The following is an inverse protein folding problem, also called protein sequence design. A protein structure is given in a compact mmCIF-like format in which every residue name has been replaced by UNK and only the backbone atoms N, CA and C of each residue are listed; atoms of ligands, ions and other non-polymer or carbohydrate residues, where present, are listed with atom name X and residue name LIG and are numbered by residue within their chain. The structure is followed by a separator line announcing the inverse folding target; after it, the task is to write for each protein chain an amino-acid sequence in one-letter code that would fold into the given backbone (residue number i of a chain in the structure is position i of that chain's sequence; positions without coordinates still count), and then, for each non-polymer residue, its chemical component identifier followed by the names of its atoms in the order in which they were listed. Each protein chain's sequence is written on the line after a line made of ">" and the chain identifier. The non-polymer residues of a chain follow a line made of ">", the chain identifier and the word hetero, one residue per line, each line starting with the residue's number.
data_IF_494401346719
#
_entry.id   IF_494401346719
#
_cell.length_a   1.000
_cell.length_b   1.000
_cell.length_c   1.000
_cell.angle_alpha   90.00
_cell.angle_beta   90.00
_cell.angle_gamma   90.00
#
_symmetry.space_group_name_H-M   'P 1'
#
loop_
_entity.id
_entity.type
_entity.pdbx_description
1 polymer ?
#
# COMPACT_ATOMS: atom_id res chain seq x y z
N UNK A 1 -12.09 23.35 -8.18
CA UNK A 1 -12.31 23.01 -6.92
C UNK A 1 -11.79 21.88 -6.45
N UNK A 2 -11.09 21.01 -5.07
CA UNK A 2 -10.37 20.28 -4.46
C UNK A 2 -11.41 19.62 -3.74
N UNK A 3 -11.39 18.70 -4.29
CA UNK A 3 -12.83 17.43 -3.06
C UNK A 3 -12.10 16.55 -2.41
N UNK A 4 -12.38 16.33 -1.05
CA UNK A 4 -11.66 15.34 -0.44
C UNK A 4 -13.11 14.42 -0.16
N UNK A 5 -12.58 13.36 -0.46
CA UNK A 5 -13.55 11.98 -0.27
C UNK A 5 -13.84 11.63 0.82
N UNK A 6 -15.47 11.73 1.58
CA UNK A 6 -16.03 11.64 2.67
C UNK A 6 -16.69 10.26 2.69
N UNK A 7 -16.80 9.59 3.09
CA UNK A 7 -17.20 8.49 3.32
C UNK A 7 -18.26 8.24 4.84
N UNK A 8 -18.04 9.17 5.25
CA UNK A 8 -19.29 9.29 6.42
C UNK A 8 -18.27 8.30 7.94
N UNK A 9 -17.40 7.66 7.91
CA UNK A 9 -16.62 6.27 8.66
C UNK A 9 -15.92 7.02 9.47
N UNK A 10 -16.47 7.05 10.93
CA UNK A 10 -15.52 7.88 11.72
C UNK A 10 -14.12 7.27 12.15
N UNK A 11 -13.86 6.01 11.71
CA UNK A 11 -12.04 5.71 11.82
C UNK A 11 -11.17 6.30 10.48
N UNK A 12 -12.11 6.51 9.45
CA UNK A 12 -11.32 7.49 8.71
C UNK A 12 -11.39 9.17 8.58
N UNK A 13 -12.84 9.27 8.99
CA UNK A 13 -12.99 10.86 8.64
C UNK A 13 -12.03 11.86 9.65
N UNK A 14 -10.54 11.60 10.28
CA UNK A 14 -10.29 11.72 10.95
C UNK A 14 -8.87 12.45 9.52
N UNK A 15 -8.53 11.36 8.54
CA UNK A 15 -7.37 11.82 8.09
C UNK A 15 -8.39 12.35 7.07
N UNK A 16 -9.64 12.63 6.29
CA UNK A 16 -10.58 13.98 5.74
C UNK A 16 -9.98 15.30 6.02
N UNK A 17 -10.44 15.00 7.50
CA UNK A 17 -10.04 15.87 7.99
C UNK A 17 -8.80 16.90 7.93
N UNK A 18 -7.94 16.33 8.27
CA UNK A 18 -6.44 16.61 8.06
C UNK A 18 -6.16 17.10 6.87
N UNK A 19 -6.88 16.38 5.89
CA UNK A 19 -6.95 17.20 4.48
C UNK A 19 -7.36 17.98 4.30
N UNK A 20 -8.88 18.46 4.56
CA UNK A 20 -9.13 19.65 4.45
C UNK A 20 -8.50 20.55 4.91
N UNK A 21 -8.00 20.31 6.39
CA UNK A 21 -7.15 21.56 7.45
C UNK A 21 -5.92 22.32 6.14
N UNK A 22 -5.00 21.09 5.63
CA UNK A 22 -4.15 21.62 4.80
C UNK A 22 -4.29 22.08 3.77
N UNK A 23 -5.30 21.57 2.86
CA UNK A 23 -6.11 22.29 0.99
C UNK A 23 -7.00 23.30 1.79
N UNK A 24 -6.48 24.87 1.46
CA UNK A 24 -7.19 25.23 1.72
C UNK A 24 -8.09 25.47 0.46
N UNK A 25 -10.09 25.85 0.61
CA UNK A 25 -10.40 25.65 -0.56
C UNK A 25 -11.14 24.49 -1.23
N UNK A 26 -10.52 23.41 -0.50
CA UNK A 26 -11.15 22.04 -0.70
C UNK A 26 -12.33 21.60 0.27
N UNK A 27 -13.44 20.97 -0.14
CA UNK A 27 -14.63 20.79 0.09
C UNK A 27 -14.89 19.00 0.43
N UNK A 28 -15.54 18.71 1.65
CA UNK A 28 -15.75 17.27 1.83
C UNK A 28 -17.25 16.96 0.41
N UNK A 29 -17.04 16.00 0.04
CA UNK A 29 -18.24 15.45 -0.51
C UNK A 29 -18.33 13.88 -0.25
N UNK A 30 -19.51 13.29 -0.41
CA UNK A 30 -19.30 12.02 -0.66
C UNK A 30 -18.86 11.58 -1.87
N UNK A 31 -18.33 10.18 -2.26
CA UNK A 31 -17.50 9.65 -3.30
C UNK A 31 -18.55 9.34 -4.78
N UNK A 32 -19.48 9.17 -4.69
CA UNK A 32 -21.08 9.30 -5.63
C UNK A 32 -20.87 10.46 -6.22
N UNK A 33 -20.61 11.69 -5.38
CA UNK A 33 -21.34 13.05 -5.71
C UNK A 33 -19.83 13.85 -6.02
N UNK A 34 -18.28 13.51 -5.69
CA UNK A 34 -17.49 14.30 -6.51
C UNK A 34 -17.65 13.33 -8.01
N UNK A 35 -17.73 11.98 -8.31
CA UNK A 35 -17.84 11.73 -9.35
C UNK A 35 -18.75 12.55 -10.60
N UNK A 36 -19.72 13.14 -10.36
CA UNK A 36 -20.87 14.02 -11.02
C UNK A 36 -20.50 15.01 -11.22
N UNK A 37 -19.07 15.78 -10.26
CA UNK A 37 -18.97 17.11 -10.72
C UNK A 37 -18.27 17.42 -12.27
N UNK A 38 -18.21 19.01 -12.34
CA UNK A 38 -18.01 19.23 -13.31
C UNK A 38 -17.00 20.06 -13.55
N UNK A 39 -16.36 20.48 -12.03
CA UNK A 39 -15.22 22.11 -11.86
C UNK A 39 -14.20 21.16 -10.92
N UNK A 40 -14.06 19.75 -10.61
CA UNK A 40 -13.08 18.86 -9.75
C UNK A 40 -11.56 19.21 -10.72
N UNK A 41 -10.88 20.06 -10.31
CA UNK A 41 -8.89 20.11 -10.02
C UNK A 41 -8.13 18.99 -9.92
N UNK A 42 -8.72 18.39 -8.61
CA UNK A 42 -7.80 17.49 -8.17
C UNK A 42 -9.08 16.97 -7.06
N UNK A 43 -8.79 15.42 -6.75
CA UNK A 43 -9.36 14.70 -5.85
C UNK A 43 -8.14 13.94 -4.62
N UNK A 44 -9.15 13.96 -2.98
CA UNK A 44 -8.59 13.58 -2.26
C UNK A 44 -9.07 11.88 -2.03
N UNK A 45 -8.55 10.97 -1.57
CA UNK A 45 -9.38 9.89 -1.00
C UNK A 45 -8.54 8.83 -0.17
N UNK A 46 -9.21 8.30 0.92
CA UNK A 46 -8.27 7.12 1.59
C UNK A 46 -9.09 5.94 1.62
N UNK A 47 -7.97 5.48 0.98
CA UNK A 47 -8.54 3.54 0.54
C UNK A 47 -9.25 3.03 -0.62
N UNK A 48 -9.51 2.13 -0.54
CA UNK A 48 -10.33 1.89 -2.08
C UNK A 48 -11.85 1.20 -1.42
N UNK A 49 -12.41 1.58 -0.39
CA UNK A 49 -13.48 0.97 0.21
C UNK A 49 -14.80 1.87 0.14
N UNK A 50 -16.02 1.72 0.02
CA UNK A 50 -17.31 2.61 0.03
C UNK A 50 -16.88 4.06 -0.36
N UNK A 51 -16.50 3.65 -2.02
CA UNK A 51 -16.89 4.04 -3.11
C UNK A 51 -15.56 5.00 -3.57
N UNK A 52 -14.75 5.14 -2.56
CA UNK A 52 -13.42 5.72 -3.05
C UNK A 52 -12.57 5.00 -4.16
N UNK A 53 -12.78 3.89 -4.47
CA UNK A 53 -11.92 3.24 -5.75
C UNK A 53 -12.85 3.85 -7.17
N UNK A 54 -14.22 4.06 -6.49
CA UNK A 54 -14.80 5.15 -7.75
C UNK A 54 -14.30 6.21 -8.11
N UNK A 55 -13.97 7.09 -7.39
CA UNK A 55 -13.34 8.36 -7.33
C UNK A 55 -11.94 8.08 -7.69
N UNK A 56 -11.21 7.23 -7.55
CA UNK A 56 -9.45 6.79 -7.74
C UNK A 56 -9.86 6.60 -10.00
N UNK A 57 -10.98 5.52 -9.60
CA UNK A 57 -10.83 5.42 -10.98
C UNK A 57 -11.33 6.24 -11.99
N UNK A 58 -12.08 7.24 -11.52
CA UNK A 58 -12.92 8.31 -12.25
C UNK A 58 -11.94 9.34 -12.44
N UNK A 59 -11.13 9.68 -11.59
CA UNK A 59 -10.05 10.31 -11.27
C UNK A 59 -8.71 10.14 -12.53
N UNK A 60 -8.52 8.88 -12.58
CA UNK A 60 -7.70 8.21 -13.57
C UNK A 60 -8.09 8.33 -15.03
N UNK A 61 -8.96 8.05 -15.14
CA UNK A 61 -10.22 8.27 -16.89
C UNK A 61 -10.07 9.60 -17.20
N UNK A 62 -10.34 10.58 -16.13
CA UNK A 62 -10.70 12.07 -16.42
C UNK A 62 -9.23 12.76 -16.51
N UNK A 63 -8.12 12.01 -16.07
CA UNK A 63 -7.00 12.86 -16.26
C UNK A 63 -6.73 14.20 -14.96
N UNK A 64 -7.83 13.67 -13.91
CA UNK A 64 -7.60 14.66 -13.14
C UNK A 64 -6.44 14.15 -11.97
N UNK A 65 -5.95 15.27 -11.10
CA UNK A 65 -5.08 15.38 -10.61
C UNK A 65 -5.58 14.72 -8.90
N UNK A 66 -4.93 13.45 -8.35
CA UNK A 66 -5.52 12.97 -6.94
C UNK A 66 -4.68 12.62 -6.38
N UNK A 67 -4.64 12.70 -4.80
CA UNK A 67 -4.31 12.50 -3.62
C UNK A 67 -4.84 11.00 -3.15
N UNK A 68 -3.89 9.84 -3.09
CA UNK A 68 -4.73 9.06 -2.60
C UNK A 68 -3.32 8.94 -0.97
N UNK A 69 -4.51 8.35 -0.32
CA UNK A 69 -3.85 8.16 1.28
C UNK A 69 -4.63 6.65 1.27
N UNK A 70 -3.36 6.24 2.92
CA UNK A 70 -3.92 4.87 2.90
C UNK A 70 -2.93 4.95 4.39
N UNK A 71 -2.88 3.88 4.95
CA UNK A 71 -1.97 3.29 5.80
C UNK A 71 -0.64 3.39 5.64
N UNK A 72 0.28 3.93 6.22
CA UNK A 72 1.83 4.35 6.25
C UNK A 72 2.60 3.05 5.84
N UNK A 73 4.04 2.99 4.79
CA UNK A 73 4.77 2.13 4.67
C UNK A 73 5.16 1.37 6.15
N UNK A 74 5.46 2.67 7.14
CA UNK A 74 6.21 1.82 8.28
C UNK A 74 5.47 3.11 9.44
N UNK A 75 5.56 2.75 10.68
CA UNK A 75 5.03 3.44 11.62
C UNK A 75 4.04 3.40 12.02
N UNK A 76 3.14 2.56 11.75
CA UNK A 76 1.60 2.40 11.85
C UNK A 76 2.03 1.74 13.07
N UNK A 77 1.48 2.43 14.08
CA UNK A 77 1.54 2.65 15.54
C UNK A 77 0.28 3.12 16.03
N UNK A 78 -0.48 2.42 17.00
CA UNK A 78 -1.32 2.95 17.77
C UNK A 78 -1.19 4.45 18.43
N UNK A 79 -0.17 4.53 18.45
CA UNK A 79 0.63 5.83 19.20
C UNK A 79 1.12 6.65 18.57
N UNK A 80 0.86 8.16 18.65
CA UNK A 80 1.53 9.18 18.11
C UNK A 80 2.88 9.12 17.91
N UNK A 81 3.85 9.56 16.64
CA UNK A 81 3.27 10.06 15.70
C UNK A 81 2.58 9.18 14.79
N UNK A 82 1.22 9.23 14.52
CA UNK A 82 0.50 8.52 12.97
C UNK A 82 1.13 8.93 11.70
N UNK A 83 1.65 7.91 11.23
CA UNK A 83 2.06 8.24 9.67
C UNK A 83 0.70 7.98 8.86
N UNK A 84 0.33 8.96 7.80
CA UNK A 84 -0.43 8.52 6.36
C UNK A 84 0.53 8.62 5.27
N UNK A 85 0.45 7.00 4.98
CA UNK A 85 0.82 7.26 2.98
C UNK A 85 -0.02 8.29 2.26
N UNK A 86 0.25 9.15 1.56
CA UNK A 86 0.02 9.82 0.61
C UNK A 86 0.23 9.87 -0.94
N UNK A 87 -0.12 9.40 -1.77
CA UNK A 87 1.31 9.52 -3.27
C UNK A 87 -0.36 9.85 -4.25
N UNK A 88 0.84 11.08 -4.85
CA UNK A 88 0.13 11.90 -6.08
C UNK A 88 -0.30 10.56 -7.35
N UNK A 89 -1.39 10.49 -7.93
CA UNK A 89 -1.89 9.70 -9.62
C UNK A 89 -1.43 8.21 -8.84
N UNK A 90 -1.59 7.97 -7.95
CA UNK A 90 -0.76 6.16 -8.01
C UNK A 90 -1.36 6.06 -6.79
N UNK A 91 -1.54 4.85 -6.25
CA UNK A 91 -1.70 3.99 -5.05
C UNK A 91 -0.51 3.92 -4.05
N UNK A 92 0.04 3.85 -4.63
CA UNK A 92 1.72 3.27 -3.80
C UNK A 92 2.53 4.31 -4.61
N UNK A 93 3.85 4.45 -3.95
CA UNK A 93 5.35 5.04 -4.04
C UNK A 93 5.75 3.90 -4.58
N UNK A 94 6.35 3.46 -5.74
CA UNK A 94 7.17 2.32 -6.12
C UNK A 94 8.12 2.81 -7.19
N UNK A 95 8.76 3.98 -7.06
CA UNK A 95 10.16 4.84 -8.03
C UNK A 95 11.14 5.70 -7.04
N UNK A 96 12.16 5.67 -7.91
CA UNK A 96 12.89 6.15 -7.16
C UNK A 96 13.00 7.43 -7.56
N UNK A 97 13.00 8.40 -5.99
CA UNK A 97 13.55 9.98 -5.90
C UNK A 97 14.58 10.34 -5.50
N UNK A 98 15.08 11.17 -6.08
CA UNK A 98 16.23 11.93 -5.31
C UNK A 98 15.82 12.24 -4.05
N UNK A 99 16.14 11.73 -2.80
CA UNK A 99 15.44 12.67 -1.34
C UNK A 99 16.72 12.50 -0.31
N UNK A 100 16.79 13.09 0.54
CA UNK A 100 17.83 13.06 1.64
C UNK A 100 17.36 11.82 2.65
N UNK A 101 18.29 11.73 3.25
CA UNK A 101 17.94 10.13 4.58
C UNK A 101 17.22 10.80 5.64
N UNK A 102 16.75 12.09 5.74
CA UNK A 102 16.68 12.76 7.16
C UNK A 102 14.87 12.01 7.71
N UNK A 103 14.27 12.17 6.76
CA UNK A 103 13.12 11.67 7.20
C UNK A 103 13.02 10.34 7.35
N UNK A 104 13.92 9.36 6.34
CA UNK A 104 13.77 7.69 6.70
C UNK A 104 14.38 7.70 8.75
N UNK A 105 16.15 8.53 8.27
CA UNK A 105 16.26 8.26 9.51
C UNK A 105 15.34 8.70 10.85
N UNK A 106 14.36 9.74 10.79
CA UNK A 106 13.66 9.84 11.81
C UNK A 106 12.80 9.54 12.04
N UNK A 107 11.97 8.71 11.63
CA UNK A 107 11.17 7.87 11.07
C UNK A 107 10.82 5.95 10.93
N UNK A 108 12.28 5.92 11.03
CA UNK A 108 12.34 4.48 10.13
C UNK A 108 12.60 3.77 11.42
N UNK A 109 11.90 2.18 11.71
CA UNK A 109 12.07 2.13 13.13
C UNK A 109 13.07 0.67 13.58
N UNK A 110 13.55 0.20 12.38
CA UNK A 110 13.93 -0.91 12.21
C UNK A 110 15.32 0.09 11.48
N UNK A 111 16.80 -1.59 12.09
CA UNK A 111 17.92 -1.58 11.06
C UNK A 111 17.57 -2.15 10.44
N UNK A 112 17.92 -1.62 9.06
CA UNK A 112 18.59 -2.74 7.84
C UNK A 112 19.71 -3.52 7.62
N UNK A 113 19.37 -4.85 7.77
CA UNK A 113 19.93 -5.98 8.26
C UNK A 113 20.40 -6.40 6.66
N UNK A 114 22.02 -6.79 6.74
CA UNK A 114 22.83 -7.62 5.04
C UNK A 114 21.54 -8.34 4.84
N UNK A 115 21.51 -8.87 3.02
CA UNK A 115 20.85 -9.75 2.49
C UNK A 115 21.12 -10.94 2.91
N UNK A 116 20.39 -11.77 3.30
CA UNK A 116 20.22 -13.11 3.56
C UNK A 116 20.24 -14.25 2.77
N UNK A 117 21.19 -15.09 2.31
CA UNK A 117 21.04 -15.55 0.81
C UNK A 117 20.63 -17.40 1.55
N UNK A 118 20.44 -17.58 2.79
CA UNK A 118 19.77 -18.83 3.71
C UNK A 118 18.63 -18.51 3.46
N UNK A 119 17.82 -19.91 3.90
CA UNK A 119 16.75 -20.31 4.50
C UNK A 119 16.20 -21.48 3.67
N UNK A 120 14.72 -21.67 4.03
CA UNK A 120 14.00 -22.69 3.60
C UNK A 120 12.65 -22.53 3.10
N UNK A 121 12.26 -21.74 3.56
CA UNK A 121 10.51 -22.02 3.59
C UNK A 121 10.61 -20.48 2.47
N UNK A 122 9.70 -20.83 1.53
CA UNK A 122 9.36 -19.29 0.70
C UNK A 122 7.89 -18.96 1.39
N UNK A 123 7.78 -18.00 2.04
CA UNK A 123 6.68 -17.08 2.65
C UNK A 123 5.28 -16.70 1.51
N UNK A 124 4.05 -16.88 0.84
CA UNK A 124 3.16 -16.52 0.60
C UNK A 124 2.50 -15.71 0.95
N UNK A 125 2.34 -13.94 0.72
CA UNK A 125 1.43 -13.45 1.42
C UNK A 125 0.33 -12.49 0.35
N UNK A 126 -0.88 -13.39 0.22
CA UNK A 126 -1.86 -12.95 -0.55
C UNK A 126 -2.07 -11.43 -0.53
N UNK A 127 -2.87 -11.13 -1.34
CA UNK A 127 -3.46 -9.36 -1.19
C UNK A 127 -5.09 -9.72 -0.86
N UNK A 128 -5.30 -8.87 -0.02
CA UNK A 128 -6.19 -9.11 0.76
C UNK A 128 -7.63 -8.69 0.13
N UNK A 129 -9.10 -9.46 0.30
CA UNK A 129 -9.62 -9.04 -0.56
C UNK A 129 -10.42 -8.22 -1.11
N UNK A 130 -9.75 -6.97 -0.98
CA UNK A 130 -10.28 -5.53 -1.25
C UNK A 130 -8.95 -4.80 -2.38
N UNK A 131 -7.63 -5.96 -2.15
CA UNK A 131 -6.67 -4.94 -3.36
C UNK A 131 -7.48 -6.38 -3.56
N UNK A 132 -7.67 -7.51 -4.01
CA UNK A 132 -8.12 -8.64 -5.69
C UNK A 132 -9.45 -7.76 -5.63
N UNK A 133 -10.57 -7.25 -5.51
CA UNK A 133 -11.47 -6.54 -5.93
C UNK A 133 -10.77 -5.11 -6.77
N UNK A 134 -10.25 -4.50 -6.32
CA UNK A 134 -9.63 -3.25 -6.44
C UNK A 134 -8.89 -3.41 -8.02
N UNK A 135 -8.04 -4.65 -7.92
CA UNK A 135 -7.03 -4.38 -9.41
C UNK A 135 -7.33 -5.78 -10.00
N UNK A 136 -8.57 -6.79 -9.69
CA UNK A 136 -9.44 -7.05 -10.19
C UNK A 136 -8.38 -8.93 -10.41
N UNK A 137 -7.68 -9.42 -9.44
CA UNK A 137 -6.30 -10.47 -9.27
C UNK A 137 -7.22 -11.40 -8.45
N UNK A 138 -8.17 -11.86 -8.31
CA UNK A 138 -8.78 -12.52 -8.01
C UNK A 138 -7.74 -13.93 -7.97
N UNK A 139 -7.02 -14.41 -9.13
CA UNK A 139 -6.52 -16.11 -8.92
C UNK A 139 -4.94 -16.01 -8.97
N UNK A 140 -4.55 -14.36 -8.45
CA UNK A 140 -3.67 -14.63 -8.16
C UNK A 140 -2.40 -15.49 -7.33
N UNK A 141 -3.31 -15.91 -5.97
CA UNK A 141 -2.55 -17.06 -5.33
C UNK A 141 -2.84 -18.57 -6.11
N UNK A 142 -3.53 -18.67 -6.75
CA UNK A 142 -3.42 -20.10 -7.29
C UNK A 142 -2.27 -19.81 -8.32
N UNK A 143 -2.24 -19.05 -9.52
CA UNK A 143 -1.52 -18.67 -10.51
C UNK A 143 0.03 -18.51 -10.02
N UNK A 144 0.41 -17.80 -8.76
CA UNK A 144 1.57 -17.57 -7.81
C UNK A 144 2.00 -19.04 -7.30
N UNK A 145 0.95 -20.03 -6.39
CA UNK A 145 1.50 -21.29 -6.70
C UNK A 145 1.94 -22.38 -7.28
N UNK A 146 1.07 -22.18 -8.48
CA UNK A 146 1.26 -22.91 -9.88
C UNK A 146 2.84 -22.58 -9.92
N UNK A 147 3.46 -21.19 -10.41
CA UNK A 147 4.55 -20.84 -10.92
C UNK A 147 5.59 -21.25 -9.51
N UNK A 148 5.09 -21.34 -8.66
CA UNK A 148 6.32 -21.48 -7.85
C UNK A 148 6.60 -23.11 -7.38
N UNK A 149 5.67 -23.87 -7.72
CA UNK A 149 5.86 -25.35 -8.18
C UNK A 149 6.51 -25.86 -8.63
N UNK A 150 6.30 -25.00 -9.80
CA UNK A 150 7.24 -25.28 -11.08
C UNK A 150 8.18 -25.51 -11.52
N UNK A 151 9.21 -24.45 -10.37
CA UNK A 151 10.27 -24.05 -9.95
C UNK A 151 11.18 -23.72 -9.00
N UNK A 152 10.75 -24.44 -8.23
CA UNK A 152 11.19 -24.78 -6.37
C UNK A 152 10.80 -25.89 -6.20
N UNK A 153 11.82 -26.67 -5.42
CA UNK A 153 11.65 -27.72 -4.43
C UNK A 153 11.42 -27.21 -3.13
N UNK A 154 11.68 -25.68 -2.68
CA UNK A 154 11.08 -25.78 -0.95
C UNK A 154 9.79 -25.42 -0.81
N UNK A 155 9.68 -25.79 0.34
CA UNK A 155 8.11 -25.67 1.28
C UNK A 155 8.14 -24.27 0.95
N UNK A 156 6.73 -24.15 0.37
CA UNK A 156 5.74 -22.76 0.34
C UNK A 156 5.26 -22.83 0.89
N UNK A 157 4.65 -21.85 1.83
CA UNK A 157 3.70 -21.49 3.49
C UNK A 157 3.01 -20.15 3.05
N UNK A 158 1.68 -20.55 3.05
CA UNK A 158 0.25 -19.33 2.44
C UNK A 158 0.76 -18.51 3.98
N UNK A 159 0.42 -17.39 3.88
CA UNK A 159 0.17 -16.73 5.10
C UNK A 159 -1.21 -15.66 4.90
N UNK A 160 -2.15 -16.53 5.70
CA UNK A 160 -3.49 -15.91 6.11
C UNK A 160 -3.32 -14.93 6.96
N UNK A 161 -4.02 -13.96 6.99
CA UNK A 161 -4.09 -12.76 8.02
C UNK A 161 -4.97 -12.95 9.01
N UNK A 162 -6.00 -14.01 9.17
CA UNK A 162 -6.89 -13.91 9.99
C UNK A 162 -8.26 -13.53 10.37
N UNK A 163 -8.35 -11.90 9.86
CA UNK A 163 -9.38 -11.20 9.23
C UNK A 163 -9.14 -10.90 7.99
N UNK A 164 -9.88 -11.65 6.87
CA UNK A 164 -9.85 -11.61 5.60
C UNK A 164 -11.09 -10.80 5.34
N UNK A 165 -11.68 -9.47 5.45
CA UNK A 165 -12.92 -9.41 5.51
C UNK A 165 -13.97 -9.59 4.06
N UNK A 166 -15.19 -10.07 3.44
CA UNK A 166 -15.46 -10.52 2.33
C UNK A 166 -15.93 -8.92 1.82
N UNK A 167 -15.89 -8.88 0.52
CA UNK A 167 -16.03 -7.73 -0.17
C UNK A 167 -17.10 -8.02 -1.06
N UNK A 168 -17.88 -7.31 -0.83
CA UNK A 168 -19.61 -6.95 -1.73
C UNK A 168 -19.51 -5.46 -2.41
N UNK A 169 -20.75 -5.42 -3.42
CA UNK A 169 -20.62 -3.73 -3.30
C UNK A 169 -22.48 -3.43 -3.23
N UNK A 170 -21.97 -2.33 -2.68
CA UNK A 170 -23.42 -1.11 -2.68
C UNK A 170 -23.68 -1.04 -3.61
N UNK A 171 -25.27 -0.27 -3.43
CA UNK A 171 -26.20 0.03 -4.84
C UNK A 171 -25.21 0.92 -6.11
N UNK A 172 -24.52 1.40 -5.32
CA UNK A 172 -23.67 2.67 -5.96
C UNK A 172 -22.29 2.10 -6.61
N UNK A 173 -22.58 0.92 -6.93
CA UNK A 173 -20.66 0.06 -7.15
C UNK A 173 -19.70 0.03 -6.29
N UNK A 174 -19.96 1.03 -4.97
CA UNK A 174 -19.11 1.30 -3.62
C UNK A 174 -18.61 -0.41 -2.75
N UNK A 175 -17.41 -0.40 -2.84
CA UNK A 175 -17.00 -1.66 -2.02
C UNK A 175 -17.63 -1.63 -0.81
N UNK A 176 -18.11 -2.81 -0.02
CA UNK A 176 -18.82 -2.21 1.17
C UNK A 176 -17.98 -4.19 2.07
N UNK A 177 -17.83 -4.23 3.48
CA UNK A 177 -17.65 -5.22 3.54
C UNK A 177 -18.94 -6.04 4.33
N UNK A 178 -19.11 -7.12 3.74
CA UNK A 178 -20.49 -7.87 3.72
C UNK A 178 -20.25 -8.68 4.75
N UNK A 179 -18.84 -9.08 5.17
CA UNK A 179 -18.69 -10.34 6.25
C UNK A 179 -17.61 -9.90 6.57
N UNK A 180 -17.11 -11.82 6.95
CA UNK A 180 -15.82 -12.11 7.55
C UNK A 180 -15.62 -13.55 7.00
N UNK A 181 -14.18 -13.85 6.10
CA UNK A 181 -13.70 -15.03 6.15
C UNK A 181 -13.45 -15.53 7.50
N UNK A 182 -13.97 -16.98 7.84
CA UNK A 182 -13.47 -17.30 9.15
C UNK A 182 -12.11 -18.24 8.89
N UNK A 183 -11.20 -17.79 7.71
CA UNK A 183 -9.67 -18.73 7.77
C UNK A 183 -9.14 -18.51 9.21
N UNK A 184 -8.60 -19.27 10.04
CA UNK A 184 -7.97 -18.72 11.25
C UNK A 184 -6.66 -18.17 10.35
N UNK A 185 -6.00 -17.48 11.63
CA UNK A 185 -4.69 -16.91 10.98
C UNK A 185 -3.32 -17.91 11.27
N UNK A 186 -2.73 -17.80 10.19
CA UNK A 186 -1.50 -18.13 9.95
C UNK A 186 -0.12 -18.06 11.22
N UNK A 187 0.47 -18.76 11.51
CA UNK A 187 1.22 -18.80 12.59
C UNK A 187 2.15 -17.09 12.01
N UNK A 188 3.02 -16.90 13.10
CA UNK A 188 4.11 -15.51 12.90
C UNK A 188 5.07 -16.48 11.61
N UNK A 189 5.46 -15.43 11.12
CA UNK A 189 6.36 -15.43 10.31
C UNK A 189 7.54 -16.02 10.59
N UNK A 190 8.15 -17.12 10.56
CA UNK A 190 9.54 -17.79 11.03
C UNK A 190 10.87 -17.03 9.97
N UNK A 191 11.55 -15.39 10.15
CA UNK A 191 12.03 -15.04 9.18
C UNK A 191 13.58 -15.55 9.64
N UNK A 192 14.07 -16.25 11.00
CA UNK A 192 15.40 -17.16 10.44
C UNK A 192 15.27 -18.09 9.29
N UNK A 193 13.68 -18.89 9.06
CA UNK A 193 13.75 -19.86 8.01
C UNK A 193 13.60 -19.91 6.86
N UNK A 194 12.94 -17.90 6.92
CA UNK A 194 12.12 -17.92 5.08
C UNK A 194 13.36 -17.46 4.50
N UNK A 195 13.60 -17.92 3.18
CA UNK A 195 14.09 -17.79 2.27
C UNK A 195 13.53 -16.65 1.38
N UNK A 196 12.23 -16.50 0.77
CA UNK A 196 12.33 -15.39 0.46
C UNK A 196 10.03 -15.36 0.90
N UNK A 197 10.35 -13.94 0.89
CA UNK A 197 8.46 -13.55 0.71
C UNK A 197 7.80 -13.18 -0.66
N UNK A 198 6.61 -13.70 -1.12
CA UNK A 198 5.91 -13.73 -2.55
C UNK A 198 4.87 -13.06 -2.20
N UNK A 199 4.82 -11.67 -2.28
CA UNK A 199 2.77 -11.09 -2.30
C UNK A 199 2.71 -10.13 -3.12
N UNK A 200 1.99 -10.09 -3.33
CA UNK A 200 0.96 -9.11 -4.80
C UNK A 200 1.42 -7.46 -4.29
N UNK A 201 0.63 -6.54 -3.18
CA UNK A 201 1.23 -5.45 -2.15
C UNK A 201 0.87 -5.25 -0.51
N UNK A 202 1.32 -6.03 -0.49
CA UNK A 202 1.51 -6.14 1.09
C UNK A 202 2.89 -5.40 1.69
N UNK A 203 2.76 -4.58 2.56
CA UNK A 203 3.44 -4.14 3.10
C UNK A 203 4.86 -5.21 4.23
N UNK A 204 4.59 -6.12 3.92
CA UNK A 204 5.53 -7.32 4.47
C UNK A 204 6.85 -7.30 3.44
N UNK A 205 6.72 -6.82 2.57
CA UNK A 205 7.93 -6.52 1.14
C UNK A 205 9.13 -6.05 2.13
N UNK A 206 8.16 -4.95 2.73
CA UNK A 206 9.06 -3.45 3.25
C UNK A 206 9.83 -4.50 4.14
N UNK A 207 8.89 -4.85 5.28
CA UNK A 207 9.67 -5.94 6.26
C UNK A 207 10.32 -6.81 6.17
N UNK A 208 10.24 -7.22 4.84
CA UNK A 208 11.16 -8.43 4.48
C UNK A 208 12.82 -7.96 4.19
N UNK A 209 12.34 -7.26 3.32
CA UNK A 209 13.75 -6.78 2.33
C UNK A 209 14.24 -5.53 3.93
N UNK A 210 13.84 -5.12 4.79
CA UNK A 210 14.66 -4.63 5.78
C UNK A 210 15.47 -5.48 6.59
N UNK A 211 14.77 -7.09 6.74
CA UNK A 211 15.58 -7.61 7.46
C UNK A 211 16.21 -8.77 6.59
N UNK A 212 16.43 -7.82 5.37
CA UNK A 212 17.28 -9.16 4.41
C UNK A 212 17.03 -9.94 3.66
N UNK A 213 15.72 -9.98 3.96
CA UNK A 213 15.21 -11.39 2.87
C UNK A 213 14.55 -10.72 1.75
N UNK A 214 15.34 -11.46 0.28
CA UNK A 214 14.48 -11.56 -0.79
C UNK A 214 13.13 -11.21 -1.10
N UNK A 215 12.37 -10.46 -1.89
CA UNK A 215 11.08 -10.36 -2.49
C UNK A 215 10.93 -10.20 -3.57
N UNK A 216 9.46 -11.45 -3.44
CA UNK A 216 9.24 -11.23 -4.75
C UNK A 216 7.72 -10.99 -5.35
N UNK A 217 7.56 -9.70 -6.17
CA UNK A 217 6.42 -8.58 -5.99
C UNK A 217 5.86 -8.53 -7.20
N UNK A 218 4.61 -8.54 -7.28
CA UNK A 218 3.77 -7.33 -8.38
C UNK A 218 4.23 -6.32 -8.71
N UNK A 219 4.32 -5.64 -9.75
CA UNK A 219 4.75 -4.51 -9.92
C UNK A 219 3.97 -3.01 -8.96
N UNK A 220 2.71 -3.87 -8.93
CA UNK A 220 1.68 -2.89 -7.66
C UNK A 220 2.24 -2.92 -6.32
N UNK A 221 3.78 -3.17 -5.91
CA UNK A 221 3.88 -3.14 -4.55
C UNK A 221 4.94 -2.32 -4.85
N UNK A 222 5.19 -1.49 -3.07
CA UNK A 222 6.14 -0.50 -3.30
C UNK A 222 7.66 -1.13 -3.17
N UNK A 223 7.40 -2.22 -2.88
CA UNK A 223 9.16 -2.64 -3.11
C UNK A 223 9.59 -3.52 -4.25
N UNK A 224 8.90 -3.32 -5.06
CA UNK A 224 8.60 -3.56 -6.43
C UNK A 224 10.34 -2.93 -7.15
N UNK A 225 11.08 -2.30 -6.97
CA UNK A 225 12.51 -1.74 -7.63
C UNK A 225 13.34 -2.38 -7.28
N UNK A 226 13.03 -2.93 -6.06
CA UNK A 226 14.38 -3.77 -4.97
C UNK A 226 13.99 -5.45 -4.98
N UNK A 227 12.75 -5.60 -5.65
CA UNK A 227 12.58 -6.88 -5.56
C UNK A 227 12.42 -7.68 -7.32
N UNK A 228 12.40 -9.04 -7.20
CA UNK A 228 12.17 -9.53 -8.76
C UNK A 228 10.61 -9.97 -8.79
N UNK A 229 10.32 -9.57 -9.94
CA UNK A 229 8.60 -9.25 -10.18
C UNK A 229 8.26 -10.84 -11.32
N UNK A 230 9.24 -11.40 -11.60
CA UNK A 230 9.08 -12.61 -12.25
C UNK A 230 9.12 -13.92 -10.84
N UNK A 231 8.27 -14.52 -10.54
CA UNK A 231 8.26 -15.48 -9.88
C UNK A 231 8.79 -16.65 -9.98
N UNK A 232 8.81 -17.06 -11.41
CA UNK A 232 9.64 -18.51 -11.88
C UNK A 232 11.14 -18.21 -11.82
N UNK A 233 11.50 -17.05 -11.04
CA UNK A 233 13.12 -17.07 -10.36
C UNK A 233 13.53 -17.61 -9.11
N UNK A 234 12.51 -17.85 -8.62
CA UNK A 234 12.46 -17.98 -7.58
C UNK A 234 13.97 -18.36 -6.77
N UNK A 235 14.42 -18.92 -7.05
CA UNK A 235 15.76 -19.55 -7.41
C UNK A 235 16.67 -18.51 -7.03
N UNK A 236 16.77 -17.72 -7.81
CA UNK A 236 17.45 -15.98 -8.22
C UNK A 236 17.36 -15.15 -7.54
N UNK A 237 17.05 -14.84 -6.46
CA UNK A 237 16.44 -13.58 -6.08
C UNK A 237 17.57 -12.25 -6.49
N UNK A 238 16.31 -11.51 -6.48
CA UNK A 238 17.54 -10.00 -6.51
C UNK A 238 17.65 -9.62 -5.11
N UNK A 239 19.09 -8.92 -4.97
CA UNK A 239 19.69 -8.52 -4.58
C UNK A 239 20.27 -7.09 -4.67
N UNK A 240 19.75 -6.15 -4.24
CA UNK A 240 20.05 -5.06 -4.50
C UNK A 240 19.78 -3.32 -3.20
N UNK A 241 20.59 -2.66 -3.80
CA UNK A 241 20.57 -1.31 -2.19
C UNK A 241 19.38 -1.09 -2.16
N UNK A 242 18.85 -0.68 -1.25
CA UNK A 242 17.44 -0.60 -0.58
C UNK A 242 17.10 0.71 -0.24
N UNK A 243 18.10 1.09 0.23
CA UNK A 243 18.11 2.48 1.34
C UNK A 243 17.50 4.23 -0.24
N UNK A 244 18.19 3.38 -0.87
CA UNK A 244 17.51 4.99 -2.11
C UNK A 244 16.10 4.71 -2.45
N UNK A 245 15.60 4.02 -2.22
CA UNK A 245 14.12 3.57 -2.43
C UNK A 245 13.27 3.94 -1.09
N UNK A 246 13.88 3.44 0.08
CA UNK A 246 13.36 3.87 1.66
C UNK A 246 13.08 5.58 1.80
N UNK A 247 14.01 5.84 1.15
CA UNK A 247 14.46 7.71 1.35
C UNK A 247 13.47 8.15 0.67
N UNK A 248 13.20 7.55 -0.81
CA UNK A 248 11.99 8.21 -1.52
C UNK A 248 10.97 7.70 -1.19
N UNK A 249 10.57 6.63 -0.30
CA UNK A 249 9.00 6.42 0.03
C UNK A 249 9.05 7.49 1.46
N UNK A 250 9.98 7.83 2.30
CA UNK A 250 9.67 8.46 3.54
C UNK A 250 8.87 9.63 3.28
N UNK A 251 9.27 10.39 1.75
CA UNK A 251 8.88 11.55 1.32
C UNK A 251 6.98 11.13 0.60
N UNK A 252 6.65 10.12 1.00
CA UNK A 252 5.25 9.78 0.38
C UNK A 252 4.40 8.89 1.81
N UNK A 253 4.96 9.42 2.84
CA UNK A 253 4.39 9.28 4.15
C UNK A 253 4.66 10.91 4.99
N UNK A 254 3.49 10.92 5.92
CA UNK A 254 2.93 12.33 6.36
C UNK A 254 2.63 12.18 7.64
N UNK A 255 3.00 12.84 8.91
CA UNK A 255 2.48 12.82 10.13
C UNK A 255 0.95 14.00 9.80
N UNK A 256 0.18 13.80 10.97
CA UNK A 256 -1.19 14.10 11.00
C UNK A 256 -1.12 16.14 11.04
N UNK A 257 0.27 16.74 11.60
CA UNK A 257 0.68 18.52 11.34
C UNK A 257 1.00 18.45 9.99
N UNK A 258 2.01 17.59 9.68
CA UNK A 258 2.32 17.65 8.06
C UNK A 258 0.99 17.65 6.60
N UNK A 259 0.45 16.92 7.59
CA UNK A 259 -0.52 17.31 6.29
C UNK A 259 -1.54 18.64 6.85
N UNK A 260 -1.95 18.67 7.73
CA UNK A 260 -2.93 20.01 8.51
C UNK A 260 -2.08 21.28 7.84
N UNK A 261 -0.73 21.47 8.24
CA UNK A 261 -0.20 22.81 7.75
C UNK A 261 0.22 23.18 6.15
N UNK A 262 -0.21 21.96 5.67
CA UNK A 262 0.39 22.03 4.23
C UNK A 262 1.81 21.72 3.81
N UNK A 263 2.56 21.25 4.84
CA UNK A 263 3.79 20.60 4.15
C UNK A 263 3.34 19.35 3.07
N UNK A 264 2.93 18.44 3.35
CA UNK A 264 2.32 17.39 2.58
C UNK A 264 2.51 17.58 1.10
N UNK A 265 1.33 18.33 1.15
CA UNK A 265 0.69 18.70 -0.23
C UNK A 265 1.89 19.59 -1.17
N UNK A 266 2.57 20.07 0.01
CA UNK A 266 3.72 20.96 -1.24
C UNK A 266 4.88 20.12 -1.73
N UNK A 267 5.16 18.90 -0.78
CA UNK A 267 6.12 17.95 -0.99
C UNK A 267 5.66 16.88 -2.50
N UNK A 268 4.56 17.03 -2.36
CA UNK A 268 3.82 16.60 -3.39
C UNK A 268 3.58 16.71 -4.48
N UNK A 269 3.37 18.08 -4.78
CA UNK A 269 2.89 19.05 -6.24
C UNK A 269 4.53 19.98 -6.45
N UNK A 270 5.52 19.21 -5.86
CA UNK A 270 6.94 19.59 -6.16
C UNK A 270 7.38 21.00 -5.83
N UNK A 271 6.65 22.14 -4.44
CA UNK A 271 7.25 23.00 -4.03
C UNK A 271 7.99 23.53 -3.20
#
# INVERSE_FOLDING_TARGET
>A
MIYVSSTNRQLTEKYVDWAVHGLPNSKKLQPQEIIKTKDCTKAVMFGVLRGTHLVYRWAEKNKIDFYYMDRPYWGETRNAPYYVKVVKNNHLKNWYEERPSDRFEKSFPWPIKPWKKDGRNIVVCPPSNAMQEFFGVHDWLDNTLRTLKANTDRPILVKNKGYNPIIGKDINGGYIVTGKDNTPPSPPIDWDDAYAIVTYNSNISLEATTRGIPCFTDIHNACAPISETDFSKIETPKYTEREPLYYSMAYGQFTADELKNGYAWSILDGR
#
